data_IF_589212268020
#
_entry.id   IF_589212268020
#
_cell.length_a   1.000
_cell.length_b   1.000
_cell.length_c   1.000
_cell.angle_alpha   90.00
_cell.angle_beta   90.00
_cell.angle_gamma   90.00
#
_symmetry.space_group_name_H-M   'P 1'
#
loop_
_entity.id
_entity.type
_entity.pdbx_description
1 polymer ?
#
# COMPACT_ATOMS: atom_id res chain seq x y z
N UNK A 1 6.13 -27.10 -6.21
CA UNK A 1 6.70 -27.05 -5.14
C UNK A 1 7.10 -26.07 -4.48
N UNK A 2 7.45 -24.80 -5.73
CA UNK A 2 7.86 -23.05 -5.01
C UNK A 2 6.36 -23.05 -4.32
N UNK A 3 5.53 -22.87 -4.77
CA UNK A 3 4.01 -22.42 -4.15
C UNK A 3 3.97 -22.96 -2.67
N UNK A 4 4.33 -23.96 -2.70
CA UNK A 4 4.22 -24.59 -1.06
C UNK A 4 5.08 -23.85 -0.48
N UNK A 5 6.67 -23.74 -0.82
CA UNK A 5 7.56 -23.26 0.24
C UNK A 5 6.97 -21.52 0.54
N UNK A 6 6.47 -21.07 -0.34
CA UNK A 6 5.78 -19.55 -0.18
C UNK A 6 4.93 -19.75 0.71
N UNK A 7 3.60 -20.47 0.34
CA UNK A 7 3.18 -20.57 1.51
C UNK A 7 3.68 -20.99 2.83
N UNK A 8 4.06 -22.25 2.95
CA UNK A 8 4.95 -22.17 4.21
C UNK A 8 5.32 -21.14 4.97
N UNK A 9 6.21 -20.11 3.97
CA UNK A 9 6.93 -18.99 4.57
C UNK A 9 5.70 -18.12 5.10
N UNK A 10 4.73 -17.77 4.31
CA UNK A 10 4.08 -17.03 5.03
C UNK A 10 3.47 -17.83 5.61
N UNK A 11 2.78 -18.52 6.26
CA UNK A 11 2.19 -19.32 7.56
C UNK A 11 2.99 -19.41 8.65
N UNK A 12 4.25 -18.82 8.67
CA UNK A 12 5.30 -19.24 9.84
C UNK A 12 5.35 -18.23 10.44
N UNK A 13 5.54 -17.25 9.63
CA UNK A 13 5.55 -15.26 10.15
C UNK A 13 3.81 -14.93 10.34
N UNK A 14 3.79 -14.79 11.52
CA UNK A 14 2.59 -14.21 11.89
C UNK A 14 2.71 -12.41 11.87
N UNK A 15 4.02 -12.20 11.59
CA UNK A 15 4.40 -10.50 11.46
C UNK A 15 4.01 -10.47 10.21
N UNK A 16 3.99 -11.01 9.14
CA UNK A 16 3.63 -11.60 7.86
C UNK A 16 3.66 -10.44 7.15
N UNK A 17 5.02 -11.18 6.12
CA UNK A 17 5.17 -10.12 5.17
C UNK A 17 5.21 -10.86 3.50
N UNK A 18 3.79 -10.54 3.18
CA UNK A 18 3.75 -11.10 2.10
C UNK A 18 5.13 -10.57 0.98
N UNK A 19 4.94 -11.32 -0.06
CA UNK A 19 5.90 -11.21 -1.07
C UNK A 19 4.99 -10.75 -2.16
N UNK A 20 4.92 -9.30 -2.73
CA UNK A 20 3.64 -8.82 -3.92
C UNK A 20 4.71 -8.80 -5.05
N UNK A 21 3.87 -9.73 -6.03
CA UNK A 21 4.30 -9.74 -7.36
C UNK A 21 4.00 -8.24 -8.26
N UNK A 22 4.48 -7.88 -8.62
CA UNK A 22 4.21 -6.41 -9.45
C UNK A 22 4.39 -7.05 -11.15
N UNK A 23 3.06 -6.95 -11.78
CA UNK A 23 3.16 -7.38 -13.09
C UNK A 23 2.50 -5.82 -13.99
N UNK A 24 3.39 -5.68 -15.30
CA UNK A 24 2.92 -4.73 -15.77
C UNK A 24 1.99 -5.02 -16.48
N UNK A 25 1.15 -3.98 -17.62
CA UNK A 25 -0.01 -4.23 -18.69
C UNK A 25 0.36 -5.29 -19.63
N UNK A 26 1.10 -5.57 -19.72
CA UNK A 26 1.88 -6.98 -20.67
C UNK A 26 1.57 -8.24 -19.41
N UNK A 27 1.10 -8.22 -18.24
CA UNK A 27 0.95 -9.49 -17.11
C UNK A 27 2.27 -9.79 -16.65
N UNK A 28 3.52 -9.16 -17.08
CA UNK A 28 5.04 -9.74 -17.07
C UNK A 28 5.59 -9.66 -15.79
N UNK A 29 5.22 -10.38 -14.90
CA UNK A 29 6.31 -9.97 -13.77
C UNK A 29 7.56 -8.90 -13.69
N UNK A 30 7.56 -7.46 -13.25
CA UNK A 30 8.68 -6.77 -13.10
C UNK A 30 9.38 -6.64 -11.92
N UNK A 31 8.66 -6.87 -11.09
CA UNK A 31 9.36 -6.68 -9.65
C UNK A 31 8.58 -7.33 -8.75
N UNK A 32 9.08 -7.77 -7.70
CA UNK A 32 8.78 -8.59 -6.67
C UNK A 32 9.26 -8.09 -5.25
N UNK A 33 8.30 -7.53 -4.45
CA UNK A 33 8.64 -6.78 -3.09
C UNK A 33 7.96 -7.48 -2.04
N UNK A 34 8.81 -7.51 -0.80
CA UNK A 34 7.99 -7.63 0.82
C UNK A 34 7.07 -6.81 0.38
N UNK A 35 5.54 -6.98 0.98
CA UNK A 35 4.64 -5.81 1.62
C UNK A 35 4.76 -4.61 2.45
N UNK A 36 5.89 -4.77 3.51
CA UNK A 36 6.34 -4.42 4.66
C UNK A 36 7.04 -3.21 3.91
N UNK A 37 7.62 -3.37 2.74
CA UNK A 37 8.81 -2.09 2.33
C UNK A 37 8.03 -1.32 1.31
N UNK A 38 6.34 -1.44 1.46
CA UNK A 38 5.83 -0.93 0.19
C UNK A 38 5.30 0.31 1.11
N UNK A 39 5.59 1.83 0.37
CA UNK A 39 5.03 2.92 1.17
C UNK A 39 3.81 3.21 0.98
N UNK A 40 3.72 3.66 -0.44
CA UNK A 40 2.39 4.28 -1.27
C UNK A 40 3.00 3.66 -2.43
N UNK A 41 1.45 3.98 -3.52
CA UNK A 41 1.97 3.97 -5.16
C UNK A 41 0.93 5.38 -5.62
N UNK A 42 1.96 5.78 -6.44
CA UNK A 42 0.54 7.02 -6.89
C UNK A 42 0.96 6.49 -8.98
N UNK A 43 0.06 7.21 -9.28
CA UNK A 43 -0.51 7.53 -10.59
C UNK A 43 0.50 8.23 -11.76
N UNK A 44 0.65 8.29 -12.55
CA UNK A 44 1.97 9.47 -13.64
C UNK A 44 1.84 8.78 -14.67
N UNK A 45 0.52 9.46 -15.36
CA UNK A 45 0.55 9.20 -16.81
C UNK A 45 0.70 7.65 -17.01
N UNK A 46 1.09 6.96 -17.75
CA UNK A 46 1.04 5.31 -18.20
C UNK A 46 1.75 4.85 -17.24
N UNK A 47 2.25 4.92 -15.94
CA UNK A 47 3.37 4.55 -15.13
C UNK A 47 2.51 4.56 -13.70
N UNK A 48 2.71 3.89 -12.71
CA UNK A 48 2.78 3.63 -11.45
C UNK A 48 4.17 3.56 -10.98
N UNK A 49 3.98 4.65 -9.63
CA UNK A 49 5.35 4.78 -9.32
C UNK A 49 5.17 3.95 -7.76
N UNK A 50 5.70 3.04 -7.32
CA UNK A 50 5.61 2.45 -6.14
C UNK A 50 6.81 3.20 -5.28
N UNK A 51 6.75 3.77 -3.82
CA UNK A 51 7.48 4.27 -3.67
C UNK A 51 7.84 2.78 -2.26
N UNK A 52 8.65 2.68 -2.21
CA UNK A 52 9.00 1.85 -1.61
C UNK A 52 10.65 1.70 -0.33
N UNK A 53 10.80 0.81 0.51
CA UNK A 53 11.80 1.22 1.64
C UNK A 53 12.99 0.46 0.96
N UNK A 54 14.37 0.81 0.66
CA UNK A 54 15.70 -0.10 0.56
C UNK A 54 16.56 1.13 1.25
N UNK A 55 17.42 0.04 2.34
CA UNK A 55 18.47 0.05 3.02
C UNK A 55 17.75 1.30 3.49
N UNK A 56 16.84 1.49 4.46
CA UNK A 56 16.54 2.51 5.05
C UNK A 56 16.57 4.08 4.15
N UNK A 57 16.40 3.51 2.47
CA UNK A 57 15.95 4.91 1.83
C UNK A 57 14.87 4.98 1.02
N UNK A 58 13.68 5.90 1.37
CA UNK A 58 12.80 5.51 0.09
C UNK A 58 13.49 5.64 -1.50
N UNK A 59 12.85 4.69 -2.17
CA UNK A 59 12.98 4.71 -3.84
C UNK A 59 11.91 4.61 -4.29
N UNK A 60 12.31 5.27 -5.57
CA UNK A 60 11.05 4.57 -6.66
C UNK A 60 11.09 3.77 -7.80
N UNK A 61 9.84 2.55 -8.01
CA UNK A 61 10.09 1.90 -9.33
C UNK A 61 9.34 2.21 -10.10
N UNK A 62 9.56 2.19 -11.12
CA UNK A 62 8.22 2.71 -12.31
C UNK A 62 7.70 1.53 -12.75
N UNK A 63 6.29 1.44 -12.68
CA UNK A 63 5.78 0.22 -13.01
C UNK A 63 5.02 0.64 -14.57
N UNK A 64 4.57 -0.23 -15.43
CA UNK A 64 3.76 0.44 -16.55
C UNK A 64 2.51 -0.25 -16.02
N UNK A 65 1.64 0.35 -15.52
CA UNK A 65 0.45 -0.15 -15.29
C UNK A 65 -0.41 1.04 -14.76
N UNK A 66 -2.04 0.67 -14.19
CA UNK A 66 -3.07 0.97 -14.00
C UNK A 66 -3.41 1.19 -12.38
N UNK A 67 -3.53 2.34 -12.03
CA UNK A 67 -3.82 2.08 -10.45
C UNK A 67 -5.26 1.05 -10.31
N UNK A 68 -5.82 1.59 -11.23
CA UNK A 68 -7.49 0.55 -11.29
C UNK A 68 -6.92 -1.19 -11.28
N UNK A 69 -5.90 -1.08 -11.86
CA UNK A 69 -5.51 -3.34 -12.02
C UNK A 69 -4.86 -2.94 -11.03
N UNK A 70 -4.18 -2.45 -10.66
CA UNK A 70 -3.34 -2.81 -9.03
C UNK A 70 -4.19 -2.72 -8.14
N UNK A 71 -4.89 -1.82 -8.28
CA UNK A 71 -5.92 -2.03 -6.94
C UNK A 71 -6.69 -3.58 -6.93
N UNK A 72 -7.18 -4.06 -7.82
CA UNK A 72 -7.74 -5.16 -8.14
C UNK A 72 -6.78 -6.26 -7.85
N UNK A 73 -5.55 -6.28 -7.62
CA UNK A 73 -4.87 -7.32 -8.00
C UNK A 73 -4.55 -7.13 -6.12
N UNK A 74 -4.52 -6.27 -5.90
CA UNK A 74 -3.92 -5.74 -4.30
C UNK A 74 -5.29 -5.44 -3.32
N UNK A 75 -6.22 -6.23 -3.73
CA UNK A 75 -7.38 -6.13 -2.98
C UNK A 75 -7.38 -6.74 -1.36
N UNK A 76 -7.00 -7.54 -1.59
CA UNK A 76 -6.79 -8.50 -0.13
C UNK A 76 -5.30 -8.45 0.69
N UNK A 77 -4.88 -7.41 0.50
CA UNK A 77 -3.65 -7.22 1.32
C UNK A 77 -3.75 -5.52 1.79
N UNK A 78 -2.53 -4.89 2.63
CA UNK A 78 -3.69 -3.78 3.11
C UNK A 78 -2.71 -2.65 2.10
N UNK A 79 -2.81 -2.51 1.09
CA UNK A 79 -2.61 -1.68 0.00
C UNK A 79 -3.32 -1.38 -0.53
N UNK A 80 -4.02 -0.61 -0.37
CA UNK A 80 -5.49 0.02 -0.78
C UNK A 80 -5.47 1.66 -1.60
N UNK A 81 -6.27 1.48 -2.43
CA UNK A 81 -6.82 3.04 -2.52
C UNK A 81 -7.58 3.81 -2.02
N UNK A 82 -6.90 4.97 -2.08
CA UNK A 82 -7.61 6.24 -1.13
C UNK A 82 -7.79 7.06 -2.14
N UNK A 83 -7.64 6.99 -3.34
CA UNK A 83 -7.48 8.46 -4.03
C UNK A 83 -7.46 7.98 -5.62
N UNK A 84 -8.13 8.58 -6.59
CA UNK A 84 -7.58 8.27 -7.69
C UNK A 84 -5.99 8.30 -8.46
N UNK A 85 -5.15 8.82 -7.63
CA UNK A 85 -4.22 8.74 -8.02
C UNK A 85 -3.27 7.91 -6.99
N UNK A 86 -3.48 7.75 -6.04
CA UNK A 86 -2.23 6.92 -5.03
C UNK A 86 -3.66 5.76 -4.25
N UNK A 87 -2.49 5.06 -3.92
CA UNK A 87 -2.91 3.62 -2.80
C UNK A 87 -1.91 3.53 -2.09
N UNK A 88 -2.42 3.67 -0.71
CA UNK A 88 -1.15 3.43 0.40
C UNK A 88 -1.20 1.90 1.23
N UNK A 89 -0.10 2.07 1.66
CA UNK A 89 0.00 0.57 2.62
C UNK A 89 -0.51 1.12 4.06
N UNK A 90 -1.14 0.30 4.54
CA UNK A 90 -2.07 0.32 5.97
C UNK A 90 -0.71 0.35 6.97
N UNK A 91 -0.02 -0.82 6.30
CA UNK A 91 1.46 -1.18 7.63
C UNK A 91 2.08 0.35 8.19
N UNK A 92 2.16 0.76 7.36
CA UNK A 92 2.88 2.15 7.01
C UNK A 92 2.44 3.41 7.28
N UNK A 93 0.87 3.66 7.77
CA UNK A 93 0.09 4.50 8.10
C UNK A 93 0.40 5.37 9.94
N UNK A 94 1.28 6.01 10.05
CA UNK A 94 1.14 6.81 11.40
C UNK A 94 -0.37 7.15 11.75
N UNK A 95 -1.18 7.95 10.98
CA UNK A 95 -2.39 8.48 11.42
C UNK A 95 -2.79 8.71 10.71
N UNK A 96 -4.24 9.27 10.92
CA UNK A 96 -5.28 9.86 9.73
C UNK A 96 -5.82 11.05 10.11
N UNK A 97 -5.27 12.06 9.85
CA UNK A 97 -5.99 13.63 10.04
C UNK A 97 -7.14 13.95 9.52
N UNK A 98 -8.23 14.30 9.91
CA UNK A 98 -9.71 15.21 9.15
C UNK A 98 -9.62 16.68 9.34
N UNK A 99 -8.90 17.55 8.64
CA UNK A 99 -9.32 18.83 8.48
C UNK A 99 -10.00 19.00 8.17
N UNK A 100 -11.31 19.94 8.53
CA UNK A 100 -12.95 20.25 7.70
C UNK A 100 -13.54 18.94 7.80
N UNK A 101 -13.26 18.97 6.08
CA UNK A 101 -14.15 17.58 5.31
C UNK A 101 -13.01 16.86 4.70
N UNK A 102 -11.72 17.43 4.97
CA UNK A 102 -10.59 16.67 4.30
C UNK A 102 -10.06 15.91 4.76
N UNK A 103 -9.84 14.58 4.18
CA UNK A 103 -8.99 13.45 5.02
C UNK A 103 -7.72 13.40 4.45
N UNK A 104 -6.63 13.15 5.19
CA UNK A 104 -5.24 12.63 4.49
C UNK A 104 -4.60 12.04 5.79
N UNK A 105 -3.69 11.16 5.22
CA UNK A 105 -2.39 10.22 5.60
C UNK A 105 -1.45 10.54 5.85
N UNK A 106 -1.11 9.89 6.78
CA UNK A 106 0.81 10.54 7.34
C UNK A 106 1.49 8.90 7.31
N UNK A 107 2.32 8.90 7.20
CA UNK A 107 3.41 7.61 7.28
C UNK A 107 4.31 8.02 8.13
N UNK A 108 4.59 6.75 8.84
CA UNK A 108 5.63 6.78 9.47
C UNK A 108 7.04 6.51 9.35
N UNK A 109 7.04 7.07 8.09
CA UNK A 109 8.40 6.53 7.22
C UNK A 109 8.75 8.38 7.19
N UNK A 110 10.02 9.00 7.43
CA UNK A 110 10.80 10.22 7.51
C UNK A 110 10.84 10.90 5.41
N UNK A 111 10.11 11.46 5.88
CA UNK A 111 10.46 12.25 4.43
C UNK A 111 9.44 11.97 3.34
N UNK A 112 8.37 11.31 3.97
CA UNK A 112 7.12 10.98 2.98
C UNK A 112 6.46 12.23 3.43
N UNK A 113 5.91 12.64 2.33
CA UNK A 113 4.70 13.56 2.34
C UNK A 113 3.02 12.69 2.90
N UNK A 114 2.68 13.93 3.29
CA UNK A 114 1.02 13.06 3.40
C UNK A 114 0.33 13.07 2.09
N UNK A 115 -0.68 11.92 2.02
CA UNK A 115 -1.45 12.04 0.98
C UNK A 115 -2.46 11.81 1.07
N UNK A 116 -3.50 12.49 0.12
CA UNK A 116 -5.04 13.20 0.52
C UNK A 116 -6.08 11.52 -0.08
N UNK A 117 -7.02 11.67 0.56
CA UNK A 117 -8.08 10.53 0.58
C UNK A 117 -9.07 11.19 -0.22
N UNK A 118 -9.79 11.20 -1.43
CA UNK A 118 -10.48 11.34 -2.00
C UNK A 118 -12.42 11.26 -1.25
N UNK A 119 -12.72 12.03 -1.06
CA UNK A 119 -14.29 11.62 -0.41
C UNK A 119 -15.01 10.78 -1.14
N UNK A 120 -15.06 10.93 -2.57
CA UNK A 120 -15.29 8.51 -2.87
C UNK A 120 -14.81 8.12 -2.08
N UNK A 121 -13.29 7.83 -1.60
CA UNK A 121 -12.99 7.08 -0.69
C UNK A 121 -12.95 6.82 0.82
N UNK A 122 -13.73 7.84 1.27
CA UNK A 122 -13.51 8.11 2.59
C UNK A 122 -14.14 6.64 3.97
N UNK A 123 -15.27 6.66 3.19
CA UNK A 123 -15.86 5.48 3.85
C UNK A 123 -14.89 3.90 3.89
N UNK A 124 -14.62 4.10 2.24
CA UNK A 124 -13.90 2.57 2.13
C UNK A 124 -12.65 2.56 3.19
N UNK A 125 -11.80 3.71 3.43
CA UNK A 125 -10.48 3.95 4.15
C UNK A 125 -10.42 4.31 5.70
N UNK A 126 -11.67 4.60 5.85
CA UNK A 126 -12.07 4.37 7.60
C UNK A 126 -12.46 2.90 8.03
N UNK A 127 -12.99 2.06 7.08
CA UNK A 127 -12.77 0.66 7.31
C UNK A 127 -11.83 0.06 7.02
N UNK A 128 -11.09 0.35 5.87
CA UNK A 128 -9.65 -0.03 5.78
C UNK A 128 -8.93 0.66 6.79
N UNK A 129 -8.85 1.66 7.63
CA UNK A 129 -8.07 1.87 9.01
C UNK A 129 -8.18 0.78 9.86
N UNK A 130 -9.52 0.84 10.55
CA UNK A 130 -9.91 0.00 11.16
C UNK A 130 -10.00 -1.55 11.32
N UNK A 131 -9.99 -2.11 9.79
CA UNK A 131 -9.39 -3.51 9.91
C UNK A 131 -8.14 -3.74 10.34
N UNK A 132 -6.78 -2.92 9.37
CA UNK A 132 -5.68 -3.05 9.25
C UNK A 132 -4.74 -2.30 10.89
N UNK A 133 -5.53 -1.49 11.25
CA UNK A 133 -4.97 -0.45 12.46
C UNK A 133 -4.92 -1.92 13.92
N UNK A 134 -5.98 -2.61 13.96
CA UNK A 134 -5.45 -3.62 15.43
C UNK A 134 -4.30 -4.01 14.96
N UNK A 135 -3.67 -4.55 14.13
CA UNK A 135 -2.45 -4.69 14.29
C UNK A 135 -1.26 -3.81 14.66
N UNK A 136 -1.71 -2.71 14.31
CA UNK A 136 -0.98 -1.80 15.03
C UNK A 136 -1.10 -1.01 16.02
N UNK A 137 -2.20 -1.33 17.40
CA UNK A 137 -2.48 -0.65 18.24
C UNK A 137 -3.36 0.75 18.30
N UNK A 138 -3.53 0.65 17.40
CA UNK A 138 -4.07 2.32 17.26
C UNK A 138 -5.21 2.79 17.77
N UNK A 139 -5.52 3.78 18.54
CA UNK A 139 -6.72 4.23 19.37
C UNK A 139 -6.88 5.16 18.51
N UNK A 140 -8.36 5.23 18.29
CA UNK A 140 -9.53 6.39 17.35
C UNK A 140 -9.77 7.09 18.56
N UNK A 141 -9.35 8.59 18.51
CA UNK A 141 -9.62 9.12 20.09
C UNK A 141 -11.06 10.25 19.20
#
# INVERSE_FOLDING_TARGET
EREKEFEEMATKDKDEKFLIQFKDERNELRFTLASDKIVYIESSDNYCIIKYINNNEVVDFLLRNSLKRLSEELKDTPIQRCHRSYMVNFEHIASLRKDNSEISLEFDVKGIKEVPVSKSYNDKIMESFVKFSKQNSFHLV
#
